data_IF_500231462661
#
_entry.id   IF_500231462661
#
_cell.length_a   1.000
_cell.length_b   1.000
_cell.length_c   1.000
_cell.angle_alpha   90.00
_cell.angle_beta   90.00
_cell.angle_gamma   90.00
#
_symmetry.space_group_name_H-M   'P 1'
#
loop_
_entity.id
_entity.type
_entity.pdbx_description
1 polymer ?
#
# COMPACT_ATOMS: atom_id res chain seq x y z
N UNK A 1 11.56 22.04 -5.96
CA UNK A 1 11.48 20.80 -7.01
C UNK A 1 13.13 20.09 -6.07
N UNK A 2 13.20 19.66 -5.14
CA UNK A 2 14.44 19.38 -4.13
C UNK A 2 15.00 17.95 -5.59
N UNK A 3 16.18 18.64 -5.43
CA UNK A 3 17.10 17.89 -6.30
C UNK A 3 18.19 17.01 -5.86
N UNK A 4 17.04 15.87 -5.52
CA UNK A 4 18.00 14.93 -4.41
C UNK A 4 18.43 13.76 -5.42
N UNK A 5 17.61 13.78 -6.59
CA UNK A 5 18.10 12.52 -7.20
C UNK A 5 19.41 12.23 -7.67
N UNK A 6 20.19 13.16 -7.95
CA UNK A 6 21.80 13.15 -7.68
C UNK A 6 22.40 12.30 -6.14
N UNK A 7 21.59 12.88 -5.40
CA UNK A 7 22.18 11.90 -4.24
C UNK A 7 22.20 10.89 -4.02
N UNK A 8 20.85 10.43 -4.42
CA UNK A 8 20.11 9.07 -4.46
C UNK A 8 21.13 7.95 -5.63
N UNK A 9 21.26 8.35 -7.04
CA UNK A 9 22.12 7.61 -7.70
C UNK A 9 23.71 7.57 -6.93
N UNK A 10 24.01 8.48 -6.30
CA UNK A 10 25.19 8.48 -5.78
C UNK A 10 25.63 7.65 -3.90
N UNK A 11 24.45 7.21 -4.13
CA UNK A 11 24.31 6.22 -2.71
C UNK A 11 24.29 4.84 -3.58
N UNK A 12 24.33 4.57 -4.94
CA UNK A 12 24.16 3.07 -5.44
C UNK A 12 25.58 3.01 -6.33
N UNK A 13 26.53 2.42 -5.62
CA UNK A 13 28.18 2.39 -5.66
C UNK A 13 28.27 1.23 -6.53
N UNK A 14 29.69 1.32 -7.48
CA UNK A 14 30.28 -0.03 -7.62
C UNK A 14 30.05 -1.67 -6.38
N UNK A 15 30.35 -0.72 -5.34
CA UNK A 15 30.32 -1.90 -3.80
C UNK A 15 28.78 -2.39 -3.72
N UNK A 16 27.89 -1.53 -4.27
CA UNK A 16 26.30 -1.92 -4.06
C UNK A 16 25.51 -2.94 -4.91
N UNK A 17 25.02 -3.50 -4.26
CA UNK A 17 23.92 -4.29 -5.12
C UNK A 17 22.60 -4.15 -4.51
N UNK A 18 21.98 -4.09 -5.87
CA UNK A 18 20.35 -3.67 -6.44
C UNK A 18 19.72 -4.88 -6.11
N UNK A 19 18.53 -5.24 -4.83
CA UNK A 19 17.75 -6.19 -5.24
C UNK A 19 16.57 -5.79 -5.21
N UNK A 20 15.61 -5.92 -6.42
CA UNK A 20 14.54 -5.73 -6.99
C UNK A 20 13.40 -6.98 -6.30
N UNK A 21 12.41 -6.35 -5.75
CA UNK A 21 11.40 -6.96 -4.54
C UNK A 21 9.89 -6.74 -4.65
N UNK A 22 9.78 -7.61 -5.64
CA UNK A 22 8.02 -7.80 -6.64
C UNK A 22 7.16 -8.12 -5.07
N UNK A 23 6.40 -7.20 -4.17
CA UNK A 23 5.74 -7.72 -3.62
C UNK A 23 4.36 -8.53 -3.53
N UNK A 24 4.34 -9.76 -3.77
CA UNK A 24 3.10 -10.66 -3.73
C UNK A 24 2.70 -10.88 -2.26
N UNK A 25 1.19 -11.01 -2.08
CA UNK A 25 0.07 -11.04 -0.58
C UNK A 25 0.89 -12.29 -0.38
N UNK A 26 1.79 -13.43 -0.43
CA UNK A 26 2.01 -14.66 0.09
C UNK A 26 3.35 -14.99 -0.51
N UNK A 27 3.12 -14.93 -1.67
CA UNK A 27 4.83 -14.79 -2.08
C UNK A 27 5.61 -13.52 -2.60
N UNK A 28 6.91 -13.48 -2.53
CA UNK A 28 7.71 -11.89 -3.68
C UNK A 28 8.59 -12.93 -3.94
N UNK A 29 9.03 -12.29 -5.51
CA UNK A 29 10.01 -12.38 -6.07
C UNK A 29 10.56 -11.53 -6.27
N UNK A 30 12.42 -12.26 -5.81
CA UNK A 30 13.68 -11.09 -6.11
C UNK A 30 14.54 -11.30 -6.97
N UNK A 31 15.43 -10.51 -7.41
CA UNK A 31 16.27 -10.35 -8.59
C UNK A 31 17.47 -9.38 -8.00
N UNK A 32 18.71 -9.95 -8.43
CA UNK A 32 19.83 -8.81 -8.00
C UNK A 32 20.87 -8.26 -9.09
N UNK A 33 20.96 -7.13 -9.08
CA UNK A 33 21.95 -6.53 -9.87
C UNK A 33 22.47 -5.61 -9.70
N UNK A 34 23.80 -5.42 -10.39
CA UNK A 34 24.47 -4.34 -10.20
C UNK A 34 24.16 -2.89 -10.11
N UNK A 35 24.98 -1.88 -9.63
CA UNK A 35 25.01 -0.91 -9.88
C UNK A 35 24.73 -0.09 -11.23
N UNK A 36 24.78 -0.88 -12.22
CA UNK A 36 25.06 -0.45 -13.71
C UNK A 36 23.59 -1.50 -14.61
N UNK A 37 23.26 -1.69 -13.54
CA UNK A 37 21.40 -2.96 -14.13
C UNK A 37 22.05 -3.79 -14.87
N UNK A 38 23.21 -4.65 -14.43
CA UNK A 38 23.67 -5.96 -15.16
C UNK A 38 22.99 -6.61 -14.09
N UNK A 39 22.73 -7.69 -14.64
CA UNK A 39 22.02 -8.80 -13.74
C UNK A 39 22.87 -9.71 -12.75
N UNK A 40 23.09 -10.15 -11.76
CA UNK A 40 23.62 -10.89 -10.70
C UNK A 40 23.26 -12.54 -10.86
N UNK A 41 21.94 -12.42 -11.20
CA UNK A 41 21.21 -14.01 -10.77
C UNK A 41 20.46 -13.95 -11.82
N UNK A 42 20.65 -15.25 -12.89
CA UNK A 42 20.54 -15.96 -13.86
C UNK A 42 18.96 -16.42 -13.41
N UNK A 43 18.19 -16.47 -12.34
CA UNK A 43 16.90 -16.93 -11.68
C UNK A 43 16.29 -16.19 -11.25
N UNK A 44 15.09 -16.20 -11.12
CA UNK A 44 14.05 -15.10 -10.13
C UNK A 44 14.51 -16.15 -8.59
N UNK A 45 14.17 -15.29 -7.63
CA UNK A 45 14.47 -16.28 -6.19
C UNK A 45 12.84 -15.58 -5.65
N UNK A 46 12.42 -16.49 -5.45
CA UNK A 46 11.16 -16.56 -4.63
C UNK A 46 11.14 -17.31 -3.24
N UNK A 47 10.29 -16.41 -2.53
CA UNK A 47 10.43 -16.61 -0.91
C UNK A 47 8.92 -16.66 -0.39
N UNK A 48 8.29 -16.51 0.73
CA UNK A 48 7.36 -16.31 1.36
C UNK A 48 7.32 -15.33 2.06
N UNK A 49 6.21 -14.74 2.21
CA UNK A 49 6.00 -13.58 3.49
C UNK A 49 5.80 -13.51 5.26
N UNK A 50 6.82 -14.70 5.62
CA UNK A 50 7.18 -15.47 6.38
C UNK A 50 8.49 -15.44 7.02
N UNK A 51 8.77 -15.28 8.37
CA UNK A 51 9.67 -15.47 8.83
C UNK A 51 10.86 -16.32 7.98
N UNK A 52 10.25 -17.47 7.71
CA UNK A 52 11.67 -18.78 7.41
C UNK A 52 12.01 -18.17 6.04
N UNK A 53 10.84 -17.67 5.05
CA UNK A 53 10.76 -16.34 3.73
C UNK A 53 11.99 -15.71 3.66
N UNK A 54 11.39 -14.66 4.95
CA UNK A 54 12.63 -13.93 5.21
C UNK A 54 13.82 -13.75 5.32
N UNK A 55 14.20 -15.01 6.14
CA UNK A 55 15.40 -16.01 6.47
C UNK A 55 16.08 -16.53 5.30
N UNK A 56 15.33 -17.29 4.64
CA UNK A 56 15.95 -17.71 3.22
C UNK A 56 16.31 -16.39 1.96
N UNK A 57 15.15 -15.33 2.26
CA UNK A 57 16.05 -14.33 1.39
C UNK A 57 17.37 -13.14 2.17
N UNK A 58 17.31 -13.45 3.03
CA UNK A 58 18.69 -12.98 3.63
C UNK A 58 19.93 -13.24 3.58
N UNK A 59 19.99 -15.07 3.57
CA UNK A 59 20.80 -16.06 3.39
C UNK A 59 21.46 -15.71 1.85
N UNK A 60 20.56 -15.88 0.76
CA UNK A 60 20.57 -16.03 -0.64
C UNK A 60 20.88 -14.44 -0.89
N UNK A 61 20.62 -13.05 0.03
CA UNK A 61 21.43 -11.84 -0.63
C UNK A 61 22.56 -11.95 -0.22
N UNK A 62 22.79 -12.30 1.16
CA UNK A 62 23.96 -11.95 1.60
C UNK A 62 25.38 -12.93 0.95
N UNK A 63 24.94 -13.75 0.80
CA UNK A 63 25.54 -15.08 -0.60
C UNK A 63 26.11 -14.34 -1.89
N UNK A 64 25.05 -14.09 -2.31
CA UNK A 64 25.20 -12.86 -3.72
C UNK A 64 25.94 -11.91 -3.50
N UNK A 65 25.67 -11.30 -2.43
CA UNK A 65 27.00 -10.22 -2.13
C UNK A 65 28.21 -10.65 -1.97
N UNK A 66 28.32 -11.41 -0.88
CA UNK A 66 29.93 -12.16 -0.97
C UNK A 66 30.48 -12.55 -2.53
N UNK A 67 30.04 -13.09 -2.95
CA UNK A 67 30.02 -13.94 -4.29
C UNK A 67 30.84 -13.07 -5.52
N UNK A 68 29.85 -11.75 -5.08
CA UNK A 68 30.06 -10.52 -6.54
C UNK A 68 30.91 -9.46 -5.85
N UNK A 69 31.74 -9.20 -4.66
CA UNK A 69 32.13 -8.74 -3.97
C UNK A 69 31.79 -7.22 -3.70
N UNK A 70 30.42 -7.54 -2.93
CA UNK A 70 29.77 -5.87 -2.69
C UNK A 70 30.20 -6.12 -1.12
N UNK A 71 29.84 -5.04 -0.89
CA UNK A 71 29.72 -4.58 0.90
C UNK A 71 28.58 -4.19 1.10
N UNK A 72 27.69 -3.77 0.32
CA UNK A 72 25.83 -3.10 0.85
C UNK A 72 25.34 -3.76 0.23
N UNK A 73 23.76 -3.59 0.23
CA UNK A 73 22.46 -4.44 -0.36
C UNK A 73 21.89 -3.38 -0.30
N UNK A 74 21.51 -2.54 -1.07
CA UNK A 74 19.74 -1.73 -1.66
C UNK A 74 18.48 -2.56 -1.62
N UNK A 75 17.56 -2.34 -1.13
CA UNK A 75 16.33 -3.18 -1.42
C UNK A 75 15.23 -2.25 -2.04
N UNK A 76 14.95 -2.38 -3.54
CA UNK A 76 13.84 -1.67 -4.15
C UNK A 76 12.85 -2.59 -3.74
N UNK A 77 11.51 -2.07 -3.70
CA UNK A 77 10.15 -2.70 -3.28
C UNK A 77 9.36 -1.54 -4.32
N UNK A 78 8.49 -2.19 -5.17
CA UNK A 78 7.11 -1.98 -5.36
C UNK A 78 6.19 -2.27 -4.07
N UNK A 79 5.41 -0.92 -3.36
CA UNK A 79 4.44 -1.21 -2.56
C UNK A 79 3.25 -1.79 -3.03
N UNK A 80 2.90 -3.13 -2.69
CA UNK A 80 1.44 -3.59 -2.92
C UNK A 80 0.62 -3.45 -1.82
N UNK A 81 -0.36 -2.85 -1.13
CA UNK A 81 -1.38 -3.01 -0.67
C UNK A 81 -0.63 -2.71 0.95
N UNK A 82 -0.57 -3.76 2.21
CA UNK A 82 -0.19 -3.81 3.46
C UNK A 82 0.90 -5.13 3.21
N UNK A 83 1.15 -6.23 2.55
CA UNK A 83 1.95 -6.89 2.08
C UNK A 83 3.30 -6.84 2.80
N UNK A 84 3.85 -5.78 2.45
CA UNK A 84 5.37 -5.00 2.61
C UNK A 84 5.75 -5.08 3.55
N UNK A 85 4.51 -4.93 4.72
CA UNK A 85 5.33 -3.98 6.25
C UNK A 85 6.30 -4.97 6.82
N UNK A 86 5.68 -6.30 6.60
CA UNK A 86 6.60 -7.85 7.74
C UNK A 86 7.75 -7.66 7.08
N UNK A 87 8.16 -7.34 5.93
CA UNK A 87 9.21 -7.58 5.18
C UNK A 87 10.32 -6.69 5.25
N UNK A 88 9.73 -5.14 5.37
CA UNK A 88 10.78 -3.64 5.84
C UNK A 88 10.85 -3.82 7.21
N UNK A 89 10.19 -4.32 7.73
CA UNK A 89 10.55 -4.72 9.36
C UNK A 89 11.60 -5.87 9.51
N UNK A 90 11.08 -6.36 8.74
CA UNK A 90 12.81 -7.48 8.72
C UNK A 90 14.14 -7.35 8.59
N UNK A 91 14.03 -6.33 6.67
CA UNK A 91 15.00 -5.82 6.37
C UNK A 91 15.74 -4.51 7.63
N UNK A 92 14.70 -3.78 8.29
CA UNK A 92 15.19 -2.96 8.76
C UNK A 92 16.07 -3.33 10.17
N UNK A 93 15.27 -4.28 10.99
CA UNK A 93 16.43 -5.53 12.07
C UNK A 93 17.23 -6.40 11.75
N UNK A 94 17.85 -6.20 10.60
CA UNK A 94 18.98 -6.68 10.40
C UNK A 94 19.77 -5.46 9.13
N UNK A 95 19.55 -4.64 9.45
CA UNK A 95 20.33 -3.29 9.25
C UNK A 95 20.75 -3.11 7.79
N UNK A 96 19.98 -3.67 7.30
CA UNK A 96 19.05 -3.80 5.41
C UNK A 96 19.17 -2.66 5.02
N UNK A 97 18.74 -1.63 3.90
CA UNK A 97 18.28 -0.67 3.38
C UNK A 97 17.29 -1.24 2.85
N UNK A 98 15.52 -0.90 2.64
CA UNK A 98 14.46 -1.11 1.72
C UNK A 98 14.39 0.56 1.38
N UNK A 99 14.24 0.54 0.06
CA UNK A 99 13.34 1.74 -0.73
C UNK A 99 12.26 1.41 -1.25
N UNK A 100 11.55 2.54 -2.05
CA UNK A 100 10.41 1.91 -2.54
C UNK A 100 10.25 2.65 -4.08
N UNK A 101 10.00 2.08 -4.93
CA UNK A 101 9.54 2.87 -5.96
C UNK A 101 8.18 3.03 -6.93
N UNK A 102 7.84 3.77 -7.54
CA UNK A 102 6.41 4.07 -7.39
C UNK A 102 5.71 3.26 -8.33
N UNK A 103 4.49 2.66 -8.04
CA UNK A 103 3.70 1.44 -8.76
C UNK A 103 3.46 1.62 -10.23
N UNK A 104 3.33 3.08 -10.06
CA UNK A 104 2.58 4.05 -11.45
C UNK A 104 3.81 4.61 -12.81
N UNK A 105 5.39 4.48 -11.63
CA UNK A 105 6.07 4.34 -12.96
C UNK A 105 6.65 3.25 -13.33
N UNK A 106 6.56 2.06 -12.52
CA UNK A 106 6.98 0.68 -12.67
C UNK A 106 6.14 0.36 -13.95
N UNK A 107 4.78 -0.02 -13.62
CA UNK A 107 3.51 0.03 -14.53
C UNK A 107 4.13 0.88 -16.14
N UNK A 108 4.41 1.97 -16.52
CA UNK A 108 4.94 2.92 -17.30
C UNK A 108 5.73 2.33 -17.97
N UNK A 109 7.00 1.65 -17.23
CA UNK A 109 7.92 1.12 -17.99
C UNK A 109 7.93 -0.37 -18.13
N UNK A 110 6.98 -1.13 -17.76
CA UNK A 110 6.37 -2.59 -18.22
C UNK A 110 5.99 -2.04 -19.66
N UNK A 111 5.25 -1.17 -19.56
CA UNK A 111 4.67 -1.05 -21.27
C UNK A 111 4.94 -0.58 -22.47
N UNK A 112 6.51 0.17 -21.75
CA UNK A 112 7.30 0.41 -22.83
C UNK A 112 8.48 -1.10 -23.30
N UNK A 113 8.33 -1.76 -22.15
CA UNK A 113 9.72 -3.00 -22.25
C UNK A 113 9.17 -4.24 -22.78
N UNK A 114 7.79 -4.34 -22.55
CA UNK A 114 6.77 -5.45 -22.74
C UNK A 114 6.15 -5.32 -24.19
N UNK A 115 6.99 -5.47 -25.34
CA UNK A 115 6.31 -5.60 -26.67
C UNK A 115 5.47 -7.06 -26.68
N UNK A 116 5.18 -7.98 -25.79
CA UNK A 116 4.98 -9.51 -25.69
C UNK A 116 3.51 -9.24 -24.62
N UNK A 117 2.60 -10.12 -25.19
CA UNK A 117 1.55 -9.87 -24.16
C UNK A 117 1.69 -11.00 -23.27
N UNK A 118 2.80 -12.22 -22.84
CA UNK A 118 2.63 -13.01 -21.52
C UNK A 118 3.25 -12.28 -20.46
N UNK A 119 2.38 -12.38 -19.46
CA UNK A 119 1.76 -11.82 -18.59
C UNK A 119 2.90 -12.69 -17.60
N UNK A 120 4.02 -12.26 -17.27
CA UNK A 120 5.23 -12.96 -16.54
C UNK A 120 5.68 -12.04 -15.34
N UNK A 121 4.94 -12.48 -14.34
CA UNK A 121 5.14 -12.13 -12.63
C UNK A 121 7.11 -11.65 -12.16
N UNK A 122 7.45 -12.48 -13.13
CA UNK A 122 8.68 -13.09 -13.06
C UNK A 122 9.94 -11.88 -14.07
N UNK A 123 9.15 -10.51 -14.47
CA UNK A 123 9.95 -9.47 -15.19
C UNK A 123 9.92 -7.83 -14.08
N UNK A 124 8.81 -8.07 -12.87
CA UNK A 124 9.16 -7.07 -12.10
C UNK A 124 9.94 -6.48 -11.32
N UNK A 125 10.27 -7.43 -10.47
CA UNK A 125 11.78 -7.32 -10.01
C UNK A 125 12.79 -6.43 -11.30
N UNK A 126 13.15 -6.82 -11.79
CA UNK A 126 13.96 -6.33 -13.11
C UNK A 126 13.89 -4.54 -13.21
N UNK A 127 12.47 -4.33 -13.40
CA UNK A 127 11.93 -3.04 -13.49
C UNK A 127 12.15 -1.94 -12.22
N UNK A 128 12.01 -2.52 -11.38
CA UNK A 128 11.94 -2.14 -9.56
C UNK A 128 13.33 -1.72 -9.96
N UNK A 129 14.57 -2.44 -9.73
CA UNK A 129 15.53 -2.49 -9.49
C UNK A 129 16.70 -1.30 -10.37
N UNK A 130 15.89 -1.04 -11.63
CA UNK A 130 16.07 0.03 -12.48
C UNK A 130 15.95 1.14 -11.75
N UNK A 131 14.66 1.42 -11.45
CA UNK A 131 14.24 2.84 -10.96
C UNK A 131 15.01 3.08 -9.52
N UNK A 132 15.75 1.97 -8.81
CA UNK A 132 16.65 2.23 -7.79
C UNK A 132 17.73 2.92 -8.13
N UNK A 133 18.20 2.12 -9.16
CA UNK A 133 19.80 2.74 -9.73
C UNK A 133 19.87 3.99 -10.44
N UNK A 134 18.75 3.81 -11.06
CA UNK A 134 18.23 5.91 -11.84
C UNK A 134 18.03 6.46 -10.30
N UNK A 135 17.96 6.44 -9.20
CA UNK A 135 17.61 7.33 -7.95
C UNK A 135 15.92 7.55 -7.55
N UNK A 136 15.37 6.79 -8.62
CA UNK A 136 13.77 7.18 -8.72
C UNK A 136 12.99 6.52 -7.97
N UNK A 137 13.52 6.70 -6.60
CA UNK A 137 13.17 5.90 -5.01
C UNK A 137 12.52 6.72 -4.44
N UNK A 138 11.92 6.48 -3.04
CA UNK A 138 11.60 7.27 -2.27
C UNK A 138 11.87 6.22 -0.41
N UNK A 139 12.22 6.84 0.31
CA UNK A 139 12.67 6.39 1.43
C UNK A 139 11.45 5.95 2.20
N UNK A 140 11.17 4.52 2.79
CA UNK A 140 9.79 4.57 3.15
C UNK A 140 9.50 5.11 4.56
N UNK A 141 8.52 5.66 5.11
CA UNK A 141 8.42 6.26 6.60
C UNK A 141 7.95 5.18 7.55
N UNK A 142 8.81 4.80 8.16
CA UNK A 142 7.99 3.57 9.00
C UNK A 142 8.08 3.66 10.82
N UNK A 143 7.40 4.40 11.18
CA UNK A 143 7.28 5.28 12.60
C UNK A 143 6.63 3.99 13.69
N UNK A 144 7.59 4.14 14.89
CA UNK A 144 7.29 3.15 15.82
C UNK A 144 6.46 4.17 16.94
N UNK A 145 6.22 3.28 18.14
CA UNK A 145 5.71 3.76 18.78
C UNK A 145 4.02 4.41 18.57
N UNK A 146 4.58 5.37 19.72
CA UNK A 146 3.25 6.29 19.80
C UNK A 146 2.82 6.89 17.85
N UNK A 147 3.92 7.43 16.86
CA UNK A 147 3.89 7.79 15.91
C UNK A 147 3.20 6.36 15.14
N UNK A 148 3.51 5.36 14.75
CA UNK A 148 2.53 4.23 14.58
C UNK A 148 1.01 4.38 15.21
N UNK A 149 1.02 4.57 16.31
CA UNK A 149 -0.47 4.21 16.84
C UNK A 149 -1.34 5.00 16.28
N UNK A 150 -0.78 6.56 16.42
CA UNK A 150 -1.03 7.90 15.66
C UNK A 150 -1.78 7.46 14.03
N UNK A 151 -0.29 6.90 13.33
CA UNK A 151 -1.53 6.56 11.71
C UNK A 151 -2.54 5.84 11.86
N UNK A 152 -2.17 4.48 12.28
CA UNK A 152 -3.52 3.42 12.21
C UNK A 152 -4.84 4.22 12.90
N UNK A 153 -4.60 5.37 14.03
CA UNK A 153 -6.05 6.00 14.40
C UNK A 153 -6.35 6.59 13.13
N UNK A 154 -5.61 7.22 12.64
CA UNK A 154 -6.09 8.29 11.09
C UNK A 154 -6.48 7.19 10.09
N UNK A 155 -5.80 6.24 9.80
CA UNK A 155 -6.56 5.07 9.06
C UNK A 155 -7.69 4.49 8.99
N UNK A 156 -8.47 4.09 10.66
CA UNK A 156 -9.39 3.89 11.31
C UNK A 156 -10.43 5.09 11.05
N UNK A 157 -9.76 5.91 11.46
CA UNK A 157 -11.10 7.15 11.42
C UNK A 157 -11.46 7.43 10.54
N UNK A 158 -10.62 7.32 9.04
CA UNK A 158 -10.72 7.53 7.84
C UNK A 158 -11.83 6.29 7.42
N UNK A 159 -11.29 5.28 7.54
CA UNK A 159 -12.43 3.96 7.05
C UNK A 159 -13.68 4.34 7.74
N UNK A 160 -13.79 4.83 9.25
CA UNK A 160 -15.21 4.90 9.47
C UNK A 160 -15.72 5.86 8.63
N UNK A 161 -15.33 7.01 8.93
CA UNK A 161 -15.97 8.14 7.87
C UNK A 161 -16.34 7.67 6.32
N UNK A 162 -15.59 7.06 5.72
CA UNK A 162 -16.29 6.76 4.69
C UNK A 162 -17.22 5.65 4.61
N UNK A 163 -17.78 4.39 5.87
CA UNK A 163 -18.48 4.30 5.89
C UNK A 163 -19.88 4.70 6.71
N UNK A 164 -19.67 5.64 7.42
CA UNK A 164 -20.77 6.52 7.63
C UNK A 164 -21.13 7.05 6.64
N UNK A 165 -20.05 8.10 5.92
CA UNK A 165 -20.77 8.61 4.30
C UNK A 165 -21.92 8.10 3.91
N UNK A 166 -21.50 6.42 3.43
CA UNK A 166 -22.03 5.63 2.45
C UNK A 166 -23.35 5.41 2.99
N UNK A 167 -23.46 5.20 4.16
CA UNK A 167 -24.79 4.65 5.45
C UNK A 167 -25.60 5.87 5.52
N UNK A 168 -25.21 6.95 5.53
CA UNK A 168 -25.72 8.09 5.46
C UNK A 168 -26.09 8.71 4.22
N UNK A 169 -25.47 8.08 3.14
CA UNK A 169 -26.18 8.66 1.18
C UNK A 169 -27.34 7.30 1.30
N UNK A 170 -27.09 6.39 1.75
CA UNK A 170 -28.40 5.44 1.67
C UNK A 170 -29.79 5.59 2.26
N UNK A 171 -29.48 6.34 4.20
CA UNK A 171 -30.72 6.79 4.53
C UNK A 171 -31.10 7.91 3.69
N UNK A 172 -30.55 8.66 2.97
CA UNK A 172 -31.12 10.02 3.03
C UNK A 172 -31.79 9.30 1.25
N UNK A 173 -31.12 8.30 0.91
CA UNK A 173 -32.09 7.94 -0.53
C UNK A 173 -33.40 6.98 0.09
N UNK A 174 -33.52 6.52 0.74
CA UNK A 174 -34.57 6.02 1.13
C UNK A 174 -35.51 6.78 1.77
N UNK A 175 -35.19 7.71 2.20
CA UNK A 175 -36.24 9.14 2.89
C UNK A 175 -36.21 9.52 1.45
N UNK A 176 -35.92 9.97 0.44
CA UNK A 176 -36.43 10.49 -0.58
C UNK A 176 -37.06 9.41 -1.69
N UNK A 177 -37.04 8.47 -1.35
CA UNK A 177 -37.99 7.35 -2.15
C UNK A 177 -39.01 7.19 -1.50
N UNK A 178 -39.16 7.38 -0.20
CA UNK A 178 -40.63 6.32 0.32
C UNK A 178 -40.81 7.55 1.35
N UNK A 179 -40.26 8.98 1.62
CA UNK A 179 -40.76 9.82 2.81
C UNK A 179 -40.25 11.16 2.70
N UNK A 180 -40.27 11.85 1.59
CA UNK A 180 -39.82 12.88 1.08
C UNK A 180 -40.30 14.24 1.50
N UNK A 181 -41.19 13.83 2.58
CA UNK A 181 -41.24 15.28 3.34
C UNK A 181 -40.85 15.20 4.24
N UNK A 182 -39.89 14.71 4.68
CA UNK A 182 -38.83 14.63 6.00
C UNK A 182 -38.25 15.59 6.12
N UNK A 183 -37.48 15.78 5.10
CA UNK A 183 -36.39 16.79 5.18
C UNK A 183 -37.20 18.47 4.78
N UNK A 184 -38.64 18.39 4.97
CA UNK A 184 -39.36 19.60 5.03
C UNK A 184 -39.49 19.96 6.67
N UNK A 185 -39.42 18.83 6.75
CA UNK A 185 -39.77 19.19 8.54
C UNK A 185 -38.27 18.97 9.28
N UNK A 186 -37.21 18.76 8.88
CA UNK A 186 -36.10 18.36 9.38
C UNK A 186 -34.95 19.59 8.18
N UNK A 187 -34.06 20.17 9.10
CA UNK A 187 -32.83 20.67 8.40
C UNK A 187 -31.75 19.71 7.46
N UNK A 188 -31.99 18.01 8.74
CA UNK A 188 -30.75 17.79 8.12
C UNK A 188 -31.36 16.18 8.42
N UNK A 189 -30.87 15.21 8.20
CA UNK A 189 -31.40 13.71 7.87
C UNK A 189 -31.18 13.32 9.14
N UNK A 190 -30.17 13.73 9.68
CA UNK A 190 -29.76 13.04 10.70
C UNK A 190 -29.81 13.98 12.28
N UNK A 191 -30.50 14.99 12.37
CA UNK A 191 -31.25 15.84 13.06
C UNK A 191 -31.44 14.54 14.31
N UNK A 192 -30.75 14.71 15.97
CA UNK A 192 -31.18 13.40 16.95
C UNK A 192 -32.73 13.39 16.92
N UNK A 193 -33.95 14.12 16.67
CA UNK A 193 -35.10 14.32 17.34
C UNK A 193 -35.72 13.70 15.59
N UNK A 194 -35.26 13.81 14.78
CA UNK A 194 -35.74 13.08 13.56
C UNK A 194 -35.38 11.84 13.44
N UNK A 195 -33.81 11.44 13.84
CA UNK A 195 -33.66 9.87 13.47
C UNK A 195 -33.86 9.23 14.50
N UNK A 196 -34.60 10.03 15.64
CA UNK A 196 -35.45 9.20 16.94
C UNK A 196 -36.78 8.93 16.63
N UNK A 197 -37.41 9.98 15.46
CA UNK A 197 -38.69 9.50 15.15
C UNK A 197 -38.52 8.20 14.12
N UNK A 198 -37.75 8.39 12.97
CA UNK A 198 -37.12 7.26 12.18
C UNK A 198 -37.00 5.70 12.53
N UNK A 199 -36.25 6.12 13.97
CA UNK A 199 -36.04 4.60 14.85
C UNK A 199 -37.69 3.88 14.90
N UNK A 200 -38.35 4.42 15.55
CA UNK A 200 -39.90 4.09 15.74
C UNK A 200 -41.31 4.47 14.38
N UNK A 201 -40.45 5.21 13.79
CA UNK A 201 -41.42 5.25 12.33
C UNK A 201 -40.93 5.88 11.12
N UNK A 202 -40.04 4.54 10.76
CA UNK A 202 -39.25 5.08 9.49
C UNK A 202 -40.47 5.35 7.96
N UNK A 203 -41.48 4.73 7.81
CA UNK A 203 -42.12 5.56 7.05
C UNK A 203 -43.44 6.49 7.35
N UNK A 204 -43.99 7.02 6.50
CA UNK A 204 -45.10 7.56 6.66
C UNK A 204 -46.42 7.09 7.38
N UNK A 205 -46.80 5.60 7.12
CA UNK A 205 -47.59 5.48 7.57
C UNK A 205 -47.80 4.56 8.86
N UNK A 206 -46.16 4.62 9.27
CA UNK A 206 -46.30 4.71 10.71
C UNK A 206 -45.79 5.77 11.78
N UNK A 207 -45.92 6.38 11.01
CA UNK A 207 -46.06 8.07 12.16
C UNK A 207 -47.66 8.22 12.38
N UNK A 208 -48.39 7.96 10.90
CA UNK A 208 -49.91 7.58 11.12
C UNK A 208 -50.23 6.95 12.60
N UNK A 209 -49.61 5.82 12.21
CA UNK A 209 -50.02 5.03 13.38
C UNK A 209 -49.48 5.23 14.72
N UNK A 210 -48.24 6.12 14.99
CA UNK A 210 -48.08 6.59 16.20
C UNK A 210 -48.82 7.47 16.66
N UNK A 211 -49.72 8.17 16.07
CA UNK A 211 -50.48 8.96 16.26
C UNK A 211 -49.91 10.38 17.46
N UNK A 212 -50.48 11.48 17.43
CA UNK A 212 -49.84 12.03 17.76
C UNK A 212 -49.05 12.45 19.09
N UNK A 213 -49.74 11.19 20.45
CA UNK A 213 -48.77 10.95 21.45
C UNK A 213 -47.82 10.17 21.77
N UNK A 214 -47.72 9.53 20.87
CA UNK A 214 -45.98 8.65 20.23
C UNK A 214 -45.45 9.31 19.83
N UNK A 215 -45.11 10.62 19.16
CA UNK A 215 -43.77 11.05 18.81
C UNK A 215 -43.07 11.81 19.32
#
# INVERSE_FOLDING_TARGET
>A
MNYTQNEKIEQVTDSTMVVGVDIGSQIHYARAFDNRGRELTKRIFSFHNDLEGFNSFNLWAETLKTENKKTAVLIGCEPTGHYWFAFAKYVNDHQKRLVMVNPFSVKKIKELDDNSPKKTDSKDPKTIAKLVVDGRYSIPYMPEGIYAEIRDRVYSRDRIRKQHNISANRIQRWLAIHFPEYLGLYTRFDAISGLAVLEKAPLPKDVIALGVNGI
#
